data_IF_763390520693
#
_entry.id   IF_763390520693
#
_cell.length_a   1.000
_cell.length_b   1.000
_cell.length_c   1.000
_cell.angle_alpha   90.00
_cell.angle_beta   90.00
_cell.angle_gamma   90.00
#
_symmetry.space_group_name_H-M   'P 1'
#
loop_
_entity.id
_entity.type
_entity.pdbx_description
1 polymer ?
#
# COMPACT_ATOMS: atom_id res chain seq x y z
N UNK A 1 19.29 -0.19 68.42
CA UNK A 1 18.18 -0.22 67.01
C UNK A 1 18.57 1.42 66.55
N UNK A 2 19.09 1.52 65.62
CA UNK A 2 19.68 2.48 65.07
C UNK A 2 19.45 2.70 63.85
N UNK A 3 18.57 3.98 63.67
CA UNK A 3 17.97 3.93 62.45
C UNK A 3 18.82 4.85 61.22
N UNK A 4 19.44 4.51 60.16
CA UNK A 4 20.32 4.76 59.20
C UNK A 4 18.98 5.61 57.98
N UNK A 5 19.41 6.86 58.05
CA UNK A 5 18.81 8.02 57.08
C UNK A 5 19.15 7.70 55.58
N UNK A 6 18.33 7.47 54.65
CA UNK A 6 18.31 7.08 53.37
C UNK A 6 18.71 8.87 52.85
N UNK A 7 19.65 9.11 52.03
CA UNK A 7 19.71 10.82 51.25
C UNK A 7 18.93 10.34 50.16
N UNK A 8 18.15 11.48 50.10
CA UNK A 8 18.02 12.17 49.14
C UNK A 8 18.55 13.16 47.83
N UNK A 9 18.69 11.84 46.78
CA UNK A 9 19.28 12.05 45.60
C UNK A 9 18.34 12.73 44.34
N UNK A 10 18.12 13.99 44.37
CA UNK A 10 17.94 15.30 43.72
C UNK A 10 18.93 15.16 42.47
N UNK A 11 18.94 14.05 41.64
CA UNK A 11 19.52 14.46 40.40
C UNK A 11 18.79 15.02 39.61
N UNK A 12 18.87 16.30 39.21
CA UNK A 12 18.83 17.22 37.67
C UNK A 12 18.84 16.16 36.36
N UNK A 13 18.01 15.66 35.85
CA UNK A 13 17.95 14.68 34.91
C UNK A 13 18.52 16.16 33.57
N UNK A 14 19.82 16.57 33.61
CA UNK A 14 20.24 17.07 32.52
C UNK A 14 19.31 17.21 30.75
N UNK A 15 18.92 17.50 30.60
CA UNK A 15 18.38 18.31 29.09
C UNK A 15 19.40 17.65 27.91
N UNK A 16 19.42 16.43 27.78
CA UNK A 16 20.50 15.66 26.62
C UNK A 16 19.71 16.77 25.73
N UNK A 17 20.61 17.56 24.72
CA UNK A 17 21.16 17.77 23.40
C UNK A 17 19.35 17.31 22.33
N UNK A 18 19.04 19.00 22.02
CA UNK A 18 18.09 18.86 20.85
C UNK A 18 18.46 18.66 19.33
N UNK A 19 19.47 17.88 19.41
CA UNK A 19 19.90 16.57 18.25
C UNK A 19 18.32 16.46 17.54
N UNK A 20 18.10 17.52 16.27
CA UNK A 20 16.78 18.14 15.68
C UNK A 20 15.89 16.96 15.82
N UNK A 21 14.62 17.65 16.14
CA UNK A 21 13.08 17.05 16.18
C UNK A 21 12.69 16.58 14.86
N UNK A 22 13.61 16.98 13.84
CA UNK A 22 13.60 17.23 12.26
C UNK A 22 14.22 15.63 11.57
N UNK A 23 15.31 15.25 12.27
CA UNK A 23 15.46 13.60 12.09
C UNK A 23 15.07 12.38 12.66
N UNK A 24 14.07 12.85 13.62
CA UNK A 24 12.85 11.80 14.28
C UNK A 24 11.63 11.57 13.53
N UNK A 25 11.54 12.67 12.82
CA UNK A 25 10.11 12.80 11.31
C UNK A 25 9.81 11.90 10.40
N UNK A 26 11.27 12.03 9.37
CA UNK A 26 11.61 11.29 7.94
C UNK A 26 12.66 10.43 8.14
N UNK A 27 12.37 9.06 7.11
CA UNK A 27 13.44 7.74 7.58
C UNK A 27 14.25 7.98 7.21
N UNK A 28 14.80 8.72 5.68
CA UNK A 28 16.09 9.15 5.85
C UNK A 28 16.66 10.63 6.63
N UNK A 29 16.03 11.35 5.34
CA UNK A 29 15.80 12.98 6.02
C UNK A 29 14.75 13.51 4.80
N UNK A 30 15.04 14.85 5.51
CA UNK A 30 13.44 15.67 4.76
C UNK A 30 13.70 15.53 3.62
N UNK A 31 14.73 15.93 3.18
CA UNK A 31 15.33 16.11 1.58
C UNK A 31 14.90 14.57 1.08
N UNK A 32 15.51 13.88 0.95
CA UNK A 32 15.70 12.52 0.44
C UNK A 32 14.17 12.03 0.34
N UNK A 33 13.35 12.17 1.13
CA UNK A 33 12.47 11.29 1.24
C UNK A 33 11.21 12.33 0.46
N UNK A 34 11.29 13.45 0.76
CA UNK A 34 10.77 14.58 -0.54
C UNK A 34 11.04 14.03 -2.03
N UNK A 35 12.18 14.16 -2.38
CA UNK A 35 12.84 14.19 -3.67
C UNK A 35 12.03 12.32 -3.86
N UNK A 36 11.95 11.42 -3.35
CA UNK A 36 11.86 9.87 -3.78
C UNK A 36 10.61 9.85 -3.79
N UNK A 37 9.30 10.62 -2.76
CA UNK A 37 7.61 10.83 -2.75
C UNK A 37 7.17 11.74 -3.56
N UNK A 38 8.07 12.57 -4.11
CA UNK A 38 7.19 13.94 -5.36
C UNK A 38 8.20 13.14 -6.26
N UNK A 39 9.20 13.35 -6.85
CA UNK A 39 10.68 12.67 -7.85
C UNK A 39 9.83 11.55 -9.00
N UNK A 40 9.42 10.48 -7.95
CA UNK A 40 8.77 9.33 -8.27
C UNK A 40 7.44 9.37 -10.00
N UNK A 41 6.24 9.70 -9.30
CA UNK A 41 5.53 10.48 -10.18
C UNK A 41 5.39 11.44 -11.82
N UNK A 42 6.65 12.41 -10.71
CA UNK A 42 7.29 13.21 -11.94
C UNK A 42 8.38 12.53 -12.84
N UNK A 43 8.47 11.33 -12.30
CA UNK A 43 9.81 11.27 -13.56
C UNK A 43 9.25 9.74 -14.29
N UNK A 44 8.10 9.11 -13.55
CA UNK A 44 7.52 7.81 -14.09
C UNK A 44 6.82 7.99 -15.21
N UNK A 45 6.15 9.01 -15.04
CA UNK A 45 5.36 9.80 -16.26
C UNK A 45 5.77 10.18 -17.21
N UNK A 46 6.42 11.14 -17.52
CA UNK A 46 7.19 11.41 -18.85
C UNK A 46 8.05 10.49 -19.58
N UNK A 47 8.82 9.57 -19.01
CA UNK A 47 9.43 8.41 -19.07
C UNK A 47 8.25 7.46 -19.63
N UNK A 48 7.45 6.98 -19.29
CA UNK A 48 6.56 6.26 -19.80
C UNK A 48 6.22 7.21 -20.95
N UNK A 49 5.48 8.30 -21.26
CA UNK A 49 5.57 8.99 -22.08
C UNK A 49 6.65 9.16 -23.56
N UNK A 50 7.64 9.16 -23.00
CA UNK A 50 8.75 9.47 -23.85
C UNK A 50 9.06 8.03 -24.32
N UNK A 51 9.08 6.76 -23.66
CA UNK A 51 9.31 5.49 -24.11
C UNK A 51 7.90 5.38 -25.07
N UNK A 52 6.68 5.73 -25.22
CA UNK A 52 5.66 5.13 -25.55
C UNK A 52 5.64 6.13 -27.10
N UNK A 53 6.22 7.43 -27.22
CA UNK A 53 6.35 8.15 -27.88
C UNK A 53 7.24 8.28 -29.31
N UNK A 54 6.56 8.38 -30.54
CA UNK A 54 6.78 7.76 -31.78
C UNK A 54 8.86 7.99 -31.61
N UNK A 55 9.16 8.73 -31.11
CA UNK A 55 10.78 8.94 -30.93
C UNK A 55 11.25 7.70 -30.79
N UNK A 56 10.85 6.99 -29.59
CA UNK A 56 11.55 5.89 -29.05
C UNK A 56 10.59 4.33 -29.93
N UNK A 57 9.23 4.58 -29.71
CA UNK A 57 8.14 3.53 -30.59
C UNK A 57 8.38 2.49 -29.39
N UNK A 58 8.32 2.13 -28.31
CA UNK A 58 8.05 0.83 -27.22
C UNK A 58 6.34 1.23 -27.35
N UNK A 59 6.11 -0.70 -27.56
CA UNK A 59 5.13 -0.91 -27.27
C UNK A 59 4.25 -0.66 -26.11
N UNK A 60 3.07 0.45 -25.73
CA UNK A 60 2.88 0.27 -24.21
C UNK A 60 2.38 -0.97 -23.63
N UNK A 61 2.09 -2.16 -24.30
CA UNK A 61 2.54 -3.71 -23.93
C UNK A 61 3.73 -4.00 -22.97
N UNK A 62 4.86 -4.01 -23.71
CA UNK A 62 6.07 -3.83 -23.33
C UNK A 62 6.36 -3.13 -22.23
N UNK A 63 6.01 -1.79 -22.03
CA UNK A 63 6.33 -1.05 -20.70
C UNK A 63 6.00 -1.42 -19.53
N UNK A 64 4.19 -1.97 -19.96
CA UNK A 64 3.54 -2.85 -18.67
C UNK A 64 4.04 -3.56 -18.28
N UNK A 65 4.53 -4.44 -18.88
CA UNK A 65 5.55 -5.84 -18.58
C UNK A 65 6.58 -5.69 -18.03
N UNK A 66 6.99 -4.54 -18.45
CA UNK A 66 8.55 -3.52 -17.55
C UNK A 66 8.04 -3.23 -16.29
N UNK A 67 7.07 -2.55 -16.42
CA UNK A 67 6.85 -1.67 -14.90
C UNK A 67 5.50 -2.68 -13.97
N UNK A 68 5.34 -3.37 -14.68
CA UNK A 68 4.74 -4.45 -13.67
C UNK A 68 5.77 -5.61 -13.46
N UNK A 69 6.83 -6.16 -14.07
CA UNK A 69 7.50 -7.15 -13.28
C UNK A 69 8.32 -6.67 -12.53
N UNK A 70 9.15 -5.51 -12.59
CA UNK A 70 9.87 -5.15 -11.91
C UNK A 70 9.66 -3.95 -10.68
N UNK A 71 8.81 -2.95 -10.82
CA UNK A 71 8.18 -2.07 -9.67
C UNK A 71 6.81 -2.74 -8.89
N UNK A 72 5.77 -3.29 -9.66
CA UNK A 72 4.86 -3.83 -9.37
C UNK A 72 5.22 -5.17 -8.78
N UNK A 73 6.17 -6.02 -8.98
CA UNK A 73 5.76 -7.71 -8.85
C UNK A 73 7.16 -7.47 -7.71
N UNK A 74 8.12 -6.31 -8.07
CA UNK A 74 9.37 -6.50 -7.46
C UNK A 74 9.73 -5.96 -6.14
N UNK A 75 8.21 -5.26 -5.64
CA UNK A 75 8.78 -4.75 -3.96
C UNK A 75 7.96 -5.92 -3.68
N UNK A 76 7.61 -7.05 -3.85
CA UNK A 76 7.07 -8.12 -2.84
C UNK A 76 7.96 -8.85 -2.53
N UNK A 77 9.73 -9.15 -2.68
CA UNK A 77 10.58 -9.45 -2.42
C UNK A 77 10.94 -8.95 -1.31
N UNK A 78 11.09 -7.72 -0.83
CA UNK A 78 11.57 -6.87 0.46
C UNK A 78 10.28 -7.39 1.43
N UNK A 79 9.10 -7.53 0.95
CA UNK A 79 7.72 -8.00 1.91
C UNK A 79 8.15 -9.50 2.44
N UNK A 80 8.85 -10.25 1.25
CA UNK A 80 8.76 -11.59 1.56
C UNK A 80 10.17 -11.66 2.54
N UNK A 81 11.00 -11.51 2.63
CA UNK A 81 12.41 -11.10 3.26
C UNK A 81 11.86 -10.52 4.63
N UNK A 82 10.93 -9.63 5.09
CA UNK A 82 10.42 -9.19 5.96
C UNK A 82 9.30 -10.22 7.06
N UNK A 83 8.43 -10.73 6.19
CA UNK A 83 7.46 -11.44 6.91
C UNK A 83 8.50 -13.21 7.20
N UNK A 84 9.01 -13.33 6.14
CA UNK A 84 9.85 -14.95 6.83
C UNK A 84 11.45 -14.81 7.52
N UNK A 85 12.15 -13.31 7.58
CA UNK A 85 13.28 -13.26 8.15
C UNK A 85 13.21 -12.25 9.24
N UNK A 86 11.95 -11.79 9.68
CA UNK A 86 12.00 -11.30 10.95
C UNK A 86 10.95 -12.17 12.18
N UNK A 87 12.00 -13.11 12.77
CA UNK A 87 11.49 -13.66 13.75
C UNK A 87 10.41 -13.43 14.68
N UNK A 88 10.29 -12.16 15.23
CA UNK A 88 9.13 -11.96 16.16
C UNK A 88 7.66 -12.01 15.37
N UNK A 89 8.07 -11.43 13.93
CA UNK A 89 6.83 -11.14 13.00
C UNK A 89 6.26 -12.36 12.50
N UNK A 90 7.23 -13.41 12.28
CA UNK A 90 7.17 -14.84 12.04
C UNK A 90 6.38 -15.27 13.02
N UNK A 91 6.48 -15.59 14.21
CA UNK A 91 6.09 -16.59 15.18
C UNK A 91 4.53 -15.60 15.41
N UNK A 92 4.49 -15.06 15.43
CA UNK A 92 3.16 -13.93 15.42
C UNK A 92 2.28 -14.21 14.44
N UNK A 93 2.40 -14.21 13.54
CA UNK A 93 1.70 -15.08 12.13
C UNK A 93 2.10 -15.87 11.76
N UNK A 94 2.64 -16.57 12.17
CA UNK A 94 3.56 -18.23 11.45
C UNK A 94 2.23 -18.84 10.73
N UNK A 95 0.96 -19.05 11.57
CA UNK A 95 -0.12 -20.03 10.54
C UNK A 95 -0.26 -18.92 9.64
N UNK A 96 -0.46 -18.06 9.21
CA UNK A 96 -0.82 -16.89 8.25
C UNK A 96 0.14 -17.49 6.79
N UNK A 97 2.08 -17.11 7.57
CA UNK A 97 2.48 -17.23 6.63
C UNK A 97 2.80 -18.34 5.97
N UNK A 98 2.63 -19.38 6.58
CA UNK A 98 2.65 -21.28 6.21
C UNK A 98 1.64 -21.45 5.47
N UNK A 99 0.75 -20.97 5.81
CA UNK A 99 -0.85 -21.42 5.26
C UNK A 99 -1.36 -20.73 4.24
N UNK A 100 -1.22 -19.48 3.99
CA UNK A 100 -1.76 -18.49 2.59
C UNK A 100 -1.22 -18.75 1.28
N UNK A 101 0.21 -18.82 1.13
CA UNK A 101 0.63 -19.57 -0.07
C UNK A 101 0.33 -20.74 -0.61
N UNK A 102 0.21 -21.80 -0.09
CA UNK A 102 -0.30 -22.60 -0.47
C UNK A 102 -1.87 -23.03 -0.52
N UNK A 103 -2.34 -22.60 0.19
CA UNK A 103 -4.16 -22.37 0.07
C UNK A 103 -4.40 -21.46 -1.17
N UNK A 104 -3.75 -20.42 -1.38
CA UNK A 104 -3.75 -18.72 -2.45
C UNK A 104 -3.30 -19.91 -3.89
N UNK A 105 -2.28 -20.42 -3.72
CA UNK A 105 -1.98 -21.50 -4.79
C UNK A 105 -2.75 -22.81 -5.37
N UNK A 106 -2.94 -22.93 -4.40
CA UNK A 106 -4.74 -24.13 -4.69
C UNK A 106 -5.58 -23.73 -5.27
N UNK A 107 -6.46 -22.73 -4.47
CA UNK A 107 -7.88 -22.03 -4.90
C UNK A 107 -7.46 -21.60 -6.09
N UNK A 108 -5.93 -21.46 -7.06
CA UNK A 108 -5.86 -20.93 -8.25
C UNK A 108 -6.82 -21.55 -9.03
N UNK A 109 -6.18 -22.93 -9.36
CA UNK A 109 -6.49 -24.17 -10.03
C UNK A 109 -8.19 -23.87 -10.34
N UNK A 110 -8.82 -24.54 -9.44
CA UNK A 110 -10.43 -24.23 -9.88
C UNK A 110 -10.75 -22.96 -10.08
N UNK A 111 -10.67 -21.78 -9.27
CA UNK A 111 -10.81 -20.72 -9.43
C UNK A 111 -10.37 -20.00 -11.06
N UNK A 112 -9.58 -20.09 -11.93
CA UNK A 112 -8.78 -20.01 -13.21
C UNK A 112 -9.74 -21.07 -14.22
N UNK A 113 -10.13 -22.61 -13.91
CA UNK A 113 -10.33 -23.20 -14.69
C UNK A 113 -12.10 -22.77 -15.13
N UNK A 114 -12.82 -22.96 -13.58
CA UNK A 114 -14.11 -22.73 -13.89
C UNK A 114 -15.12 -21.33 -13.64
N UNK A 115 -13.75 -20.51 -12.53
CA UNK A 115 -14.58 -19.18 -12.10
C UNK A 115 -13.72 -18.07 -12.53
N UNK A 116 -13.26 -18.03 -13.98
CA UNK A 116 -12.05 -17.27 -14.14
C UNK A 116 -12.75 -15.62 -13.74
N UNK A 117 -13.38 -14.90 -14.23
CA UNK A 117 -14.06 -13.56 -14.23
C UNK A 117 -13.67 -13.80 -12.68
N UNK A 118 -14.52 -14.39 -11.85
CA UNK A 118 -14.83 -14.25 -10.37
C UNK A 118 -13.13 -14.05 -9.77
N UNK A 119 -11.86 -14.74 -10.41
CA UNK A 119 -10.77 -14.84 -10.17
C UNK A 119 -10.78 -13.32 -10.21
N UNK A 120 -10.36 -13.28 -11.26
CA UNK A 120 -9.96 -11.54 -11.48
C UNK A 120 -10.60 -10.34 -11.36
N UNK A 121 -12.27 -10.60 -10.57
CA UNK A 121 -12.89 -9.79 -9.50
C UNK A 121 -11.88 -9.90 -8.11
N UNK A 122 -11.41 -11.03 -7.76
CA UNK A 122 -11.00 -11.36 -6.42
C UNK A 122 -9.53 -10.68 -6.68
N UNK A 123 -8.51 -11.22 -7.34
CA UNK A 123 -7.25 -10.40 -7.93
C UNK A 123 -7.26 -8.73 -7.96
N UNK A 124 -8.37 -7.96 -8.82
CA UNK A 124 -8.48 -7.13 -8.52
C UNK A 124 -8.57 -5.64 -7.70
N UNK A 125 -9.41 -6.36 -6.90
CA UNK A 125 -10.21 -6.40 -5.64
C UNK A 125 -8.85 -6.22 -4.84
N UNK A 126 -8.11 -7.18 -4.51
CA UNK A 126 -6.84 -7.55 -3.81
C UNK A 126 -5.63 -6.88 -4.04
N UNK A 127 -5.56 -6.46 -5.86
CA UNK A 127 -4.69 -5.39 -5.73
C UNK A 127 -4.42 -3.81 -5.55
N UNK A 128 -6.08 -3.78 -5.57
CA UNK A 128 -6.61 -2.26 -5.27
C UNK A 128 -6.09 -2.22 -3.43
N UNK A 129 -6.94 -2.75 -2.82
CA UNK A 129 -6.81 -3.01 -1.31
C UNK A 129 -5.30 -3.12 -0.95
N UNK A 130 -4.74 -3.87 -1.04
CA UNK A 130 -3.20 -4.00 -1.41
C UNK A 130 -2.61 -3.00 -1.47
N UNK A 131 -2.54 -2.30 -2.38
CA UNK A 131 -1.88 -1.15 -2.89
C UNK A 131 -2.14 0.27 -1.93
N UNK A 132 -3.90 0.14 -1.62
CA UNK A 132 -4.34 1.60 -0.39
C UNK A 132 -3.50 1.16 0.68
N UNK A 133 -3.40 -0.52 1.65
CA UNK A 133 -2.67 -0.77 2.63
C UNK A 133 -1.12 -0.43 2.81
N UNK A 134 -0.64 -0.39 1.11
CA UNK A 134 0.76 -0.40 1.81
C UNK A 134 1.02 1.13 1.59
N UNK A 135 0.34 2.16 0.58
CA UNK A 135 0.39 3.82 0.93
C UNK A 135 -0.12 3.75 2.48
N UNK A 136 -1.08 3.53 2.34
CA UNK A 136 -1.24 3.58 4.25
C UNK A 136 -0.58 3.37 5.13
N UNK A 137 0.44 2.15 5.01
CA UNK A 137 1.28 1.87 6.05
C UNK A 137 2.46 2.56 5.88
N UNK A 138 2.85 3.46 4.64
CA UNK A 138 3.72 4.17 4.89
C UNK A 138 3.89 5.63 5.52
N UNK A 139 2.30 6.46 5.50
CA UNK A 139 1.70 6.98 6.07
C UNK A 139 2.12 7.06 7.61
N UNK A 140 1.74 5.95 8.05
CA UNK A 140 1.52 4.97 9.60
C UNK A 140 3.08 5.42 9.69
N UNK A 141 4.17 5.29 9.28
CA UNK A 141 5.80 5.30 9.48
C UNK A 141 5.72 6.50 9.93
N UNK A 142 6.01 7.53 8.79
CA UNK A 142 5.70 8.80 9.40
C UNK A 142 5.13 9.25 10.36
N UNK A 143 3.65 8.98 10.92
CA UNK A 143 3.18 9.26 12.02
C UNK A 143 3.46 8.51 12.90
N UNK A 144 3.91 7.56 13.39
CA UNK A 144 4.61 7.05 14.32
C UNK A 144 5.83 7.73 14.74
N UNK A 145 7.14 8.60 13.66
CA UNK A 145 7.85 8.88 14.13
C UNK A 145 7.79 10.29 14.45
N UNK A 146 6.83 10.98 14.28
CA UNK A 146 6.53 12.56 15.23
C UNK A 146 5.44 11.82 16.59
N UNK A 147 5.26 10.34 16.85
CA UNK A 147 4.68 10.44 17.77
C UNK A 147 2.92 10.03 17.53
N UNK A 148 2.51 10.53 16.73
CA UNK A 148 1.62 10.66 16.17
C UNK A 148 0.42 9.27 16.13
N UNK A 149 -0.23 8.47 17.29
CA UNK A 149 -1.01 7.66 17.48
C UNK A 149 -2.13 7.17 17.52
N UNK A 150 -3.10 8.55 17.48
CA UNK A 150 -4.65 8.67 17.18
C UNK A 150 -5.25 7.77 16.50
N UNK A 151 -6.07 6.88 16.97
CA UNK A 151 -7.15 6.34 16.03
C UNK A 151 -7.84 7.44 15.16
N UNK A 152 -8.02 8.10 15.47
CA UNK A 152 -8.64 8.97 14.73
C UNK A 152 -8.35 9.57 13.16
N UNK A 153 -6.80 10.06 13.80
CA UNK A 153 -5.97 10.38 12.63
C UNK A 153 -5.90 8.92 11.63
N UNK A 154 -5.32 7.60 12.22
CA UNK A 154 -5.32 6.57 11.64
C UNK A 154 -6.59 5.89 10.87
N UNK A 155 -7.78 6.91 10.98
CA UNK A 155 -8.84 6.79 10.51
C UNK A 155 -9.09 7.95 9.09
N UNK A 156 -8.50 8.83 9.17
CA UNK A 156 -8.57 9.87 8.28
C UNK A 156 -7.21 9.10 7.13
N UNK A 157 -6.47 8.75 8.08
CA UNK A 157 -5.39 8.54 6.40
C UNK A 157 -5.52 7.27 5.77
N UNK A 158 -6.46 6.72 6.21
CA UNK A 158 -6.96 5.16 5.94
C UNK A 158 -8.31 5.80 4.82
N UNK A 159 -9.03 6.73 4.56
CA UNK A 159 -10.15 7.38 4.26
C UNK A 159 -9.29 8.25 2.80
N UNK A 160 -8.35 8.64 3.25
CA UNK A 160 -7.42 9.47 1.96
C UNK A 160 -7.45 8.63 1.29
N UNK A 161 -6.62 7.52 1.52
CA UNK A 161 -5.85 6.63 0.80
C UNK A 161 -7.00 5.52 0.27
N UNK A 162 -8.21 5.35 0.78
CA UNK A 162 -9.25 4.81 0.10
C UNK A 162 -10.11 5.47 -0.95
N UNK A 163 -10.45 7.04 -0.95
CA UNK A 163 -10.63 8.15 -1.57
C UNK A 163 -9.92 7.84 -3.07
N UNK A 164 -8.70 8.28 -2.78
CA UNK A 164 -7.00 8.30 -3.90
C UNK A 164 -7.34 7.15 -4.06
N UNK A 165 -7.48 5.95 -4.50
CA UNK A 165 -7.57 4.25 -4.59
C UNK A 165 -8.79 4.44 -5.60
N UNK A 166 -9.73 4.88 -5.29
CA UNK A 166 -11.27 4.14 -5.76
C UNK A 166 -11.36 4.88 -6.30
N UNK A 167 -11.39 6.37 -6.32
CA UNK A 167 -11.61 7.65 -6.98
C UNK A 167 -10.81 7.57 -8.64
N UNK A 168 -9.68 7.17 -8.61
CA UNK A 168 -8.36 6.82 -9.46
C UNK A 168 -9.24 5.45 -10.44
N UNK A 169 -9.45 4.58 -10.10
CA UNK A 169 -10.69 3.83 -10.47
C UNK A 169 -12.01 3.75 -11.46
N UNK A 170 -12.99 4.38 -10.35
CA UNK A 170 -13.49 4.78 -10.96
C UNK A 170 -14.20 5.84 -12.19
N UNK A 171 -13.04 7.08 -12.10
CA UNK A 171 -12.59 8.24 -13.00
C UNK A 171 -12.24 7.85 -14.06
N UNK A 172 -12.20 6.15 -14.68
CA UNK A 172 -11.59 5.49 -16.03
C UNK A 172 -12.04 4.60 -16.20
N UNK A 173 -13.37 4.55 -17.63
CA UNK A 173 -13.87 4.35 -18.20
C UNK A 173 -13.64 2.48 -18.34
N UNK A 174 -12.56 2.58 -19.31
CA UNK A 174 -12.01 1.15 -19.02
C UNK A 174 -12.24 0.36 -17.95
N UNK A 175 -11.94 0.78 -17.02
CA UNK A 175 -11.70 0.16 -15.65
C UNK A 175 -12.97 -0.15 -15.25
N UNK A 176 -13.59 0.53 -15.11
CA UNK A 176 -15.18 0.66 -14.74
C UNK A 176 -15.98 -0.32 -16.02
N UNK A 177 -15.85 -0.24 -17.08
CA UNK A 177 -16.64 -1.46 -18.05
C UNK A 177 -16.27 -2.81 -17.44
N UNK A 178 -14.49 -3.09 -17.82
CA UNK A 178 -14.20 -4.07 -17.41
C UNK A 178 -13.88 -5.01 -15.81
N UNK A 179 -14.22 -3.90 -15.16
CA UNK A 179 -14.70 -4.66 -13.67
C UNK A 179 -16.28 -4.82 -13.83
N UNK A 180 -17.12 -4.35 -14.04
CA UNK A 180 -18.55 -4.87 -14.59
C UNK A 180 -18.57 -5.57 -15.51
N UNK A 181 -17.76 -6.06 -16.29
CA UNK A 181 -17.62 -7.19 -17.17
C UNK A 181 -17.13 -8.63 -16.72
N UNK A 182 -16.74 -8.17 -15.80
CA UNK A 182 -16.25 -9.52 -14.34
C UNK A 182 -17.30 -9.70 -13.74
N UNK A 183 -17.74 -8.88 -13.39
CA UNK A 183 -18.60 -8.92 -11.88
C UNK A 183 -19.95 -9.31 -12.85
N UNK A 184 -20.78 -8.75 -13.88
CA UNK A 184 -21.77 -9.42 -14.17
C UNK A 184 -21.43 -11.45 -15.01
N UNK A 185 -20.59 -11.20 -15.76
CA UNK A 185 -20.25 -13.07 -16.13
C UNK A 185 -19.94 -13.95 -14.68
N UNK A 186 -19.48 -13.17 -13.45
CA UNK A 186 -19.17 -14.26 -12.16
C UNK A 186 -21.18 -13.87 -11.40
N UNK A 187 -22.31 -13.79 -12.13
CA UNK A 187 -22.77 -13.68 -11.43
C UNK A 187 -23.61 -12.47 -10.90
N UNK A 188 -23.09 -11.43 -10.63
CA UNK A 188 -23.76 -10.22 -9.66
C UNK A 188 -24.67 -9.42 -10.07
N UNK A 189 -25.54 -8.90 -9.46
CA UNK A 189 -26.40 -8.13 -9.86
C UNK A 189 -26.24 -6.84 -10.82
N UNK A 190 -26.99 -7.09 -11.59
CA UNK A 190 -27.06 -5.45 -12.85
C UNK A 190 -27.41 -4.09 -11.71
N UNK A 191 -26.18 -3.57 -11.96
CA UNK A 191 -26.02 -2.09 -11.48
C UNK A 191 -26.39 -1.21 -12.61
N UNK A 192 -27.35 -0.12 -12.09
CA UNK A 192 -28.17 0.96 -12.67
C UNK A 192 -27.03 1.88 -13.38
N UNK A 193 -27.31 2.39 -14.86
CA UNK A 193 -26.14 3.71 -15.09
C UNK A 193 -26.36 5.09 -13.79
N UNK A 194 -27.76 4.62 -12.99
CA UNK A 194 -27.53 6.17 -12.01
C UNK A 194 -26.80 5.49 -10.54
N UNK A 195 -26.78 4.05 -10.39
CA UNK A 195 -25.68 3.88 -8.96
C UNK A 195 -24.45 4.37 -9.90
N UNK A 196 -23.95 3.37 -11.22
CA UNK A 196 -22.76 3.79 -11.17
C UNK A 196 -22.40 5.39 -11.49
N UNK A 197 -23.24 6.33 -11.77
CA UNK A 197 -23.03 7.50 -11.58
C UNK A 197 -22.75 8.04 -10.40
N UNK A 198 -23.43 7.80 -9.37
CA UNK A 198 -23.63 8.11 -8.60
C UNK A 198 -22.24 7.72 -7.53
N UNK A 199 -21.93 6.44 -7.91
CA UNK A 199 -20.80 5.96 -6.62
C UNK A 199 -19.55 6.41 -7.54
N UNK A 200 -19.46 6.69 -8.93
CA UNK A 200 -18.14 7.54 -9.51
C UNK A 200 -18.12 9.38 -8.69
N UNK A 201 -19.13 9.74 -8.27
CA UNK A 201 -18.81 11.32 -8.06
C UNK A 201 -19.28 11.05 -6.53
N UNK A 202 -19.27 10.37 -5.51
CA UNK A 202 -19.62 10.59 -4.44
C UNK A 202 -18.55 9.43 -3.63
N UNK A 203 -17.59 9.07 -4.04
CA UNK A 203 -16.00 8.38 -3.82
C UNK A 203 -14.86 9.34 -3.26
#
# INVERSE_FOLDING_TARGET
MSVASVPALGERVSSGGAASSAARRWIISSWVDRLLILLTPLVATPAVLLLNSPWVGLQAETISLIVTSFFATGHHLPGLIRAYGDRELFERFQWRFLLAPPLVFLAYFPLYTYHYDLYRLIILTWATWHGLMQLYGFVRIYDAKVGSISPRTARWDWLVCLCGFVTARLFRPEQVSYTLDHWYSAGGPVLSPGMVSALRWTA
#
